data_IF_431195446689
#
_entry.id   IF_431195446689
#
_cell.length_a   1.000
_cell.length_b   1.000
_cell.length_c   1.000
_cell.angle_alpha   90.00
_cell.angle_beta   90.00
_cell.angle_gamma   90.00
#
_symmetry.space_group_name_H-M   'P 1'
#
loop_
_entity.id
_entity.type
_entity.pdbx_description
1 polymer ?
#
# COMPACT_ATOMS: atom_id res chain seq x y z
N UNK A 1 -3.31 6.73 -6.39
CA UNK A 1 -2.02 6.07 -6.68
C UNK A 1 -1.28 5.32 -4.88
N UNK A 2 -1.16 6.04 -3.78
CA UNK A 2 -0.52 5.71 -3.15
C UNK A 2 -1.45 4.77 -2.38
N UNK A 3 -2.60 4.35 -2.17
CA UNK A 3 -3.48 2.85 -2.03
C UNK A 3 -3.11 1.79 -3.24
N UNK A 4 -2.86 2.44 -4.08
CA UNK A 4 -2.30 1.02 -5.24
C UNK A 4 -0.94 1.13 -5.08
N UNK A 5 -0.17 1.39 -4.24
CA UNK A 5 1.41 1.00 -4.18
C UNK A 5 1.36 0.35 -2.65
N UNK A 6 0.62 0.87 -1.71
CA UNK A 6 0.72 -0.13 -0.38
C UNK A 6 -0.11 -1.27 -0.46
N UNK A 7 -1.61 -1.25 -1.50
CA UNK A 7 -2.20 -2.20 -1.46
C UNK A 7 -1.53 -3.33 -2.31
N UNK A 8 -0.82 -2.86 -3.61
CA UNK A 8 -0.25 -4.20 -4.46
C UNK A 8 1.07 -5.24 -3.69
N UNK A 9 1.45 -4.07 -3.18
CA UNK A 9 2.81 -4.19 -2.04
C UNK A 9 2.21 -5.45 -1.06
N UNK A 10 0.80 -4.81 -0.08
CA UNK A 10 0.25 -6.06 0.50
C UNK A 10 0.12 -7.35 0.16
N UNK A 11 -0.62 -6.75 -1.41
CA UNK A 11 -1.39 -8.62 -1.91
C UNK A 11 -0.11 -9.38 -2.10
N UNK A 12 1.19 -8.97 -2.67
CA UNK A 12 2.50 -10.01 -2.33
C UNK A 12 2.80 -10.17 -1.06
N UNK A 13 3.08 -9.81 -0.02
CA UNK A 13 3.17 -9.93 1.42
C UNK A 13 1.64 -11.09 1.70
N UNK A 14 0.70 -10.88 1.89
CA UNK A 14 -0.37 -11.86 1.78
C UNK A 14 -0.25 -13.08 1.45
N UNK A 15 -0.19 -12.93 -0.22
CA UNK A 15 -0.31 -13.93 -1.35
C UNK A 15 1.26 -14.98 -0.54
N UNK A 16 2.22 -14.99 0.30
CA UNK A 16 2.97 -15.25 1.10
C UNK A 16 2.61 -16.29 2.10
N UNK A 17 1.59 -15.57 2.94
CA UNK A 17 1.10 -16.13 3.57
C UNK A 17 1.24 -15.02 4.89
N UNK A 18 1.62 -14.02 4.77
CA UNK A 18 2.41 -13.17 5.95
C UNK A 18 1.24 -12.15 6.10
N UNK A 19 0.90 -11.96 7.02
CA UNK A 19 -0.35 -10.98 7.17
C UNK A 19 0.27 -9.43 8.46
N UNK A 20 0.19 -8.59 7.56
CA UNK A 20 1.03 -7.24 7.96
C UNK A 20 -0.01 -6.39 8.17
N UNK A 21 -0.40 -6.02 9.65
CA UNK A 21 -0.95 -5.12 9.91
C UNK A 21 -0.29 -3.71 10.45
N UNK A 22 1.16 -3.58 10.30
CA UNK A 22 1.79 -2.17 10.49
C UNK A 22 1.73 -2.01 8.96
N UNK A 23 1.01 -1.71 7.98
CA UNK A 23 1.10 -1.58 6.74
C UNK A 23 0.89 0.32 7.11
N UNK A 24 0.38 0.94 7.73
CA UNK A 24 0.03 2.10 8.00
C UNK A 24 1.61 3.03 8.51
N UNK A 25 1.95 2.31 9.93
CA UNK A 25 3.59 2.96 10.46
C UNK A 25 4.26 2.66 9.33
N UNK A 26 4.40 1.80 8.56
CA UNK A 26 5.38 1.67 7.17
C UNK A 26 5.37 2.98 6.10
N UNK A 27 3.80 3.33 5.87
CA UNK A 27 3.61 4.49 5.00
C UNK A 27 3.75 5.87 5.85
N UNK A 28 3.91 5.54 7.12
CA UNK A 28 4.35 6.92 7.60
C UNK A 28 5.36 7.11 7.93
N UNK A 29 6.16 6.69 8.16
CA UNK A 29 7.99 6.16 8.27
C UNK A 29 8.08 6.98 6.49
N UNK A 30 7.78 6.54 5.55
CA UNK A 30 7.90 6.24 4.21
C UNK A 30 7.71 8.05 3.93
N UNK A 31 6.52 8.79 4.72
CA UNK A 31 6.34 9.52 3.99
C UNK A 31 7.05 10.69 4.95
N UNK A 32 8.19 10.57 6.35
CA UNK A 32 8.50 11.57 6.93
C UNK A 32 9.85 11.31 6.35
N UNK A 33 10.47 10.22 5.86
CA UNK A 33 11.75 10.05 5.55
C UNK A 33 12.00 10.95 4.05
N UNK A 34 10.44 10.45 2.94
CA UNK A 34 10.83 10.79 2.12
C UNK A 34 10.51 12.34 1.78
N UNK A 35 9.66 13.31 2.50
CA UNK A 35 10.18 14.60 3.31
C UNK A 35 11.14 14.85 3.44
N UNK A 36 12.00 14.44 4.72
CA UNK A 36 13.42 14.80 5.05
C UNK A 36 14.10 14.96 3.90
N UNK A 37 14.11 13.82 2.79
CA UNK A 37 15.08 13.55 1.71
C UNK A 37 14.89 14.73 0.75
N UNK A 38 13.63 15.03 0.54
CA UNK A 38 13.21 15.77 -0.74
C UNK A 38 13.67 17.10 -0.27
N UNK A 39 13.26 17.73 1.34
CA UNK A 39 13.57 19.21 1.81
C UNK A 39 15.05 19.50 2.03
N UNK A 40 15.43 18.58 2.19
CA UNK A 40 17.08 18.66 2.11
C UNK A 40 18.32 18.47 1.05
N UNK A 41 17.42 17.84 -0.19
CA UNK A 41 18.49 17.31 -1.37
C UNK A 41 17.68 18.31 -2.53
N UNK A 42 16.71 18.66 -3.02
CA UNK A 42 15.52 18.94 -3.49
C UNK A 42 15.49 17.72 -4.41
N UNK A 43 15.92 16.02 -4.12
CA UNK A 43 15.81 15.25 -5.38
C UNK A 43 14.53 14.40 -5.08
N UNK A 44 13.76 14.58 -5.94
CA UNK A 44 12.47 13.34 -5.71
C UNK A 44 12.45 12.11 -5.96
N UNK A 45 13.46 11.81 -6.44
CA UNK A 45 13.97 10.31 -6.66
C UNK A 45 14.97 9.74 -5.67
N UNK A 46 15.56 10.76 -4.92
CA UNK A 46 16.21 9.91 -3.59
C UNK A 46 15.18 10.37 -2.58
N UNK A 47 14.33 10.63 -2.52
CA UNK A 47 13.30 11.30 -1.89
C UNK A 47 12.20 9.60 -1.67
N UNK A 48 12.10 9.78 -2.89
CA UNK A 48 11.16 7.92 -3.17
C UNK A 48 12.01 7.12 -2.92
N UNK A 49 13.33 6.89 -3.02
CA UNK A 49 14.26 5.74 -2.77
C UNK A 49 14.46 5.49 -1.11
N UNK A 50 14.37 6.73 -0.67
CA UNK A 50 14.71 7.15 1.09
C UNK A 50 13.37 6.45 1.68
N UNK A 51 12.15 6.88 0.84
CA UNK A 51 10.83 6.64 1.57
C UNK A 51 11.00 4.98 1.58
N UNK A 52 11.12 4.03 0.01
CA UNK A 52 10.98 2.84 0.20
C UNK A 52 11.89 2.38 0.97
N UNK A 53 13.07 2.48 1.09
CA UNK A 53 14.26 1.77 1.75
C UNK A 53 12.93 1.73 3.82
N UNK A 54 12.65 3.10 3.69
CA UNK A 54 12.18 3.52 4.89
C UNK A 54 11.12 2.48 5.64
N UNK A 55 10.18 2.19 4.42
CA UNK A 55 9.16 1.16 4.08
C UNK A 55 9.45 0.06 4.59
N UNK A 56 10.74 -0.16 4.12
CA UNK A 56 11.58 -1.83 3.91
C UNK A 56 11.85 -1.93 5.31
N UNK A 57 12.46 -1.06 6.06
CA UNK A 57 13.64 -1.22 6.92
C UNK A 57 12.19 -1.65 8.14
N UNK A 58 11.44 -1.26 7.98
CA UNK A 58 10.16 -1.26 8.93
C UNK A 58 9.41 -2.63 8.68
N UNK A 59 9.30 -3.14 7.56
CA UNK A 59 8.98 -4.42 7.46
C UNK A 59 9.97 -5.86 7.57
N UNK A 60 11.23 -5.13 7.68
CA UNK A 60 12.30 -6.16 8.20
C UNK A 60 12.39 -6.32 9.31
N UNK A 61 12.27 -5.12 10.36
CA UNK A 61 11.35 -5.11 11.90
C UNK A 61 10.41 -6.16 12.25
N UNK A 62 9.22 -5.80 10.98
CA UNK A 62 8.14 -6.97 11.53
C UNK A 62 8.55 -7.95 10.95
N UNK A 63 8.98 -8.51 9.86
CA UNK A 63 9.67 -9.88 9.33
C UNK A 63 10.53 -10.37 10.85
N UNK A 64 11.58 -9.99 11.30
CA UNK A 64 12.23 -10.43 12.40
C UNK A 64 11.34 -11.11 13.62
N UNK A 65 10.78 -10.41 14.05
CA UNK A 65 9.81 -10.52 14.99
C UNK A 65 8.28 -11.46 14.86
N UNK A 66 7.73 -11.42 13.38
CA UNK A 66 6.78 -12.32 12.92
C UNK A 66 6.77 -13.31 12.07
N UNK A 67 8.31 -13.77 11.38
CA UNK A 67 8.71 -14.68 10.88
C UNK A 67 9.52 -15.36 11.39
N UNK A 68 10.47 -14.81 11.84
CA UNK A 68 11.62 -15.57 12.86
C UNK A 68 11.34 -15.96 13.93
N UNK A 69 10.88 -14.69 14.99
CA UNK A 69 10.92 -14.90 16.38
C UNK A 69 9.35 -15.70 16.75
N UNK A 70 8.39 -16.00 15.48
CA UNK A 70 7.06 -16.37 15.53
C UNK A 70 5.93 -15.73 16.31
N UNK A 71 6.45 -14.64 16.83
CA UNK A 71 5.58 -13.47 17.18
C UNK A 71 4.18 -13.31 16.46
N UNK A 72 3.05 -13.26 17.18
CA UNK A 72 1.62 -12.73 16.64
C UNK A 72 1.73 -11.57 15.67
N UNK A 73 1.20 -11.75 14.04
CA UNK A 73 1.72 -10.91 13.15
C UNK A 73 0.99 -10.18 13.33
N UNK A 74 -0.69 -10.32 13.69
CA UNK A 74 -1.22 -8.81 14.10
C UNK A 74 -0.79 -8.39 15.11
N UNK A 75 -0.73 -8.82 16.02
CA UNK A 75 -0.08 -7.71 17.20
C UNK A 75 0.77 -7.03 17.02
N UNK A 76 1.75 -7.66 16.29
CA UNK A 76 3.51 -7.04 15.96
C UNK A 76 3.29 -6.06 15.25
N UNK A 77 2.13 -6.21 14.04
CA UNK A 77 1.51 -5.34 13.17
C UNK A 77 1.21 -4.02 13.74
N UNK A 78 0.06 -4.16 14.32
CA UNK A 78 -0.77 -2.69 15.44
C UNK A 78 0.53 -2.45 16.40
N UNK A 79 1.33 -3.06 16.85
CA UNK A 79 2.89 -2.41 17.68
C UNK A 79 3.88 -1.43 16.78
N UNK A 80 3.75 -1.91 15.53
CA UNK A 80 4.64 -1.19 14.57
C UNK A 80 3.66 -0.16 13.77
N UNK A 81 2.54 -0.04 13.57
CA UNK A 81 1.69 0.88 13.44
C UNK A 81 2.15 2.30 14.81
N UNK A 82 1.70 1.65 15.76
CA UNK A 82 1.74 2.92 16.87
C UNK A 82 3.56 3.50 17.18
N UNK A 83 4.23 2.08 16.62
CA UNK A 83 5.83 2.93 16.92
C UNK A 83 5.94 3.74 15.68
N UNK A 84 5.42 3.82 14.51
CA UNK A 84 5.32 4.15 13.20
C UNK A 84 4.71 5.64 12.82
N UNK A 85 3.67 5.31 13.76
CA UNK A 85 2.93 6.78 14.24
C UNK A 85 4.19 7.75 15.14
N UNK A 86 4.83 7.18 16.08
CA UNK A 86 5.40 7.70 17.24
C UNK A 86 6.51 8.41 16.30
N UNK A 87 7.19 7.76 16.17
CA UNK A 87 8.56 7.98 15.46
C UNK A 87 8.48 8.74 14.24
N UNK A 88 7.06 8.68 13.23
CA UNK A 88 7.10 9.62 12.35
C UNK A 88 7.01 10.84 13.05
N UNK A 89 6.33 10.84 13.96
CA UNK A 89 5.98 12.47 14.55
C UNK A 89 6.79 13.33 14.92
N UNK A 90 7.96 12.11 15.63
CA UNK A 90 9.29 12.78 16.27
C UNK A 90 10.12 13.27 15.42
N UNK A 91 10.39 12.49 14.39
CA UNK A 91 11.34 12.63 13.40
C UNK A 91 10.81 14.02 12.63
N UNK A 92 9.41 14.10 12.34
CA UNK A 92 8.30 15.31 11.17
C UNK A 92 8.72 16.36 12.07
N UNK A 93 8.93 16.54 13.30
CA UNK A 93 8.55 17.84 14.12
C UNK A 93 9.14 19.42 13.28
N UNK A 94 10.58 18.73 12.92
CA UNK A 94 11.33 20.09 12.21
C UNK A 94 10.60 20.58 10.63
N UNK A 95 9.61 19.63 10.22
CA UNK A 95 9.21 19.63 8.96
C UNK A 95 7.81 20.23 8.81
N UNK A 96 7.30 20.59 10.12
CA UNK A 96 5.71 20.57 10.52
C UNK A 96 5.38 22.53 9.67
N UNK A 97 4.86 22.33 8.57
CA UNK A 97 4.76 23.82 8.28
C UNK A 97 5.29 24.13 6.89
N UNK A 98 6.35 23.11 6.91
CA UNK A 98 7.27 23.76 5.73
C UNK A 98 6.54 22.98 4.25
N UNK A 99 6.13 24.10 3.09
CA UNK A 99 5.57 22.91 1.69
C UNK A 99 6.72 22.85 1.08
N UNK A 100 6.46 22.06 0.27
CA UNK A 100 7.54 21.61 -0.67
C UNK A 100 7.49 21.61 -2.30
N UNK A 101 7.72 22.05 -3.26
CA UNK A 101 7.58 22.21 -4.54
C UNK A 101 7.19 21.01 -5.07
N UNK A 102 5.53 20.84 -5.82
CA UNK A 102 4.98 19.74 -5.95
C UNK A 102 5.80 18.64 -7.35
N UNK A 103 6.06 17.92 -7.19
CA UNK A 103 6.40 17.17 -8.35
C UNK A 103 6.64 17.66 -9.83
N UNK A 104 7.46 17.62 -10.66
CA UNK A 104 7.12 18.23 -12.29
C UNK A 104 5.98 17.24 -12.68
N UNK A 105 4.93 17.51 -13.51
CA UNK A 105 4.02 16.62 -14.30
C UNK A 105 4.57 16.23 -15.65
N UNK A 106 4.53 15.04 -16.10
CA UNK A 106 4.99 14.70 -17.54
C UNK A 106 3.67 14.78 -18.52
N UNK A 107 3.83 16.23 -18.65
CA UNK A 107 2.90 16.78 -20.07
C UNK A 107 3.43 16.51 -20.81
N UNK A 108 3.11 15.94 -21.61
CA UNK A 108 3.48 15.75 -23.44
C UNK A 108 2.58 16.84 -24.20
N UNK A 109 3.46 18.27 -24.22
CA UNK A 109 2.81 19.12 -25.42
C UNK A 109 2.14 18.97 -26.46
N UNK A 110 0.63 19.37 -26.48
CA UNK A 110 -0.15 19.25 -27.63
C UNK A 110 -0.67 17.87 -27.16
N UNK A 111 -0.44 16.55 -26.63
CA UNK A 111 -1.43 15.96 -26.46
C UNK A 111 -2.08 15.66 -24.99
N UNK A 112 -1.52 16.56 -24.02
CA UNK A 112 -1.87 16.50 -22.94
C UNK A 112 -2.94 17.75 -22.63
N UNK A 113 -3.01 18.55 -23.27
CA UNK A 113 -3.87 19.79 -23.58
C UNK A 113 -5.04 20.26 -24.14
N UNK A 114 -4.81 19.44 -25.51
CA UNK A 114 -5.53 19.46 -26.41
C UNK A 114 -6.61 18.74 -26.37
N UNK A 115 -7.10 17.77 -25.34
CA UNK A 115 -8.34 16.70 -24.95
C UNK A 115 -8.40 16.63 -23.49
N UNK A 116 -9.63 16.22 -23.09
CA UNK A 116 -10.02 16.18 -22.05
C UNK A 116 -9.41 14.43 -21.54
N UNK A 117 -9.12 13.74 -22.45
CA UNK A 117 -9.14 12.27 -22.35
C UNK A 117 -7.41 12.33 -22.47
N UNK A 118 -6.33 13.32 -22.67
CA UNK A 118 -5.28 13.58 -22.63
C UNK A 118 -4.98 14.08 -21.14
N UNK A 119 -5.91 15.05 -20.92
CA UNK A 119 -5.98 15.50 -19.33
C UNK A 119 -5.50 14.43 -18.52
N UNK A 120 -6.64 13.68 -18.33
CA UNK A 120 -7.28 12.25 -17.56
C UNK A 120 -5.66 11.85 -18.16
N UNK A 121 -5.39 11.19 -18.73
CA UNK A 121 -4.75 10.09 -19.26
C UNK A 121 -2.98 10.12 -19.54
N UNK A 122 -2.53 11.62 -19.70
CA UNK A 122 -1.20 12.36 -19.77
C UNK A 122 -0.76 13.21 -18.79
N UNK A 123 -1.33 13.69 -17.88
CA UNK A 123 -1.62 15.28 -17.07
C UNK A 123 -0.69 14.71 -15.53
N UNK A 124 -0.56 13.56 -15.42
CA UNK A 124 -0.17 12.86 -14.29
C UNK A 124 1.41 13.12 -13.78
N UNK A 125 1.99 13.28 -12.71
CA UNK A 125 3.34 12.80 -12.55
C UNK A 125 3.29 11.21 -12.33
N UNK A 126 5.17 11.19 -12.83
CA UNK A 126 5.99 9.87 -12.43
C UNK A 126 5.16 8.66 -11.67
N UNK A 127 5.38 9.59 -10.34
CA UNK A 127 4.62 8.06 -9.60
C UNK A 127 3.39 7.63 -9.89
N UNK A 128 2.44 8.59 -10.50
CA UNK A 128 1.08 7.72 -11.03
C UNK A 128 1.35 6.66 -12.25
N UNK A 129 2.33 6.97 -12.78
CA UNK A 129 2.70 5.90 -14.37
C UNK A 129 3.26 4.74 -13.00
N UNK A 130 4.18 4.95 -12.40
CA UNK A 130 4.78 3.98 -11.83
C UNK A 130 4.17 3.22 -11.10
N UNK A 131 3.08 3.48 -10.45
CA UNK A 131 2.20 2.57 -9.40
C UNK A 131 1.83 1.75 -10.61
N UNK A 132 1.24 2.23 -11.82
CA UNK A 132 0.24 1.83 -12.87
C UNK A 132 1.21 0.32 -13.31
N UNK A 133 2.83 0.73 -13.76
CA UNK A 133 3.36 0.03 -14.14
C UNK A 133 3.63 -0.86 -12.92
N UNK A 134 3.65 -0.99 -11.69
CA UNK A 134 3.80 -1.71 -10.51
C UNK A 134 2.61 -2.44 -10.38
N UNK A 135 1.39 -2.04 -10.85
CA UNK A 135 0.69 -3.16 -10.53
C UNK A 135 0.19 -4.10 -11.63
N UNK A 136 0.89 -3.75 -12.75
CA UNK A 136 1.01 -4.44 -14.01
C UNK A 136 2.03 -5.47 -13.47
N UNK A 137 3.31 -5.30 -13.23
CA UNK A 137 4.79 -6.00 -12.76
C UNK A 137 4.28 -6.85 -11.80
N UNK A 138 3.46 -6.64 -10.81
CA UNK A 138 3.17 -7.49 -9.86
C UNK A 138 2.04 -8.49 -10.11
N UNK A 139 0.78 -8.06 -11.19
CA UNK A 139 -0.18 -8.70 -11.57
C UNK A 139 0.67 -10.06 -12.81
N UNK A 140 1.69 -9.75 -13.58
CA UNK A 140 2.55 -10.38 -14.43
C UNK A 140 3.29 -11.13 -13.17
N UNK A 141 4.16 -10.58 -12.34
CA UNK A 141 4.82 -11.96 -11.31
C UNK A 141 4.13 -12.78 -10.71
N UNK A 142 3.04 -12.13 -10.06
CA UNK A 142 2.16 -13.19 -9.77
C UNK A 142 1.73 -14.35 -10.89
N UNK A 143 0.94 -14.22 -11.61
CA UNK A 143 0.38 -15.04 -12.83
C UNK A 143 1.58 -15.69 -13.75
N UNK A 144 2.87 -15.08 -13.96
CA UNK A 144 3.61 -15.87 -15.43
C UNK A 144 4.82 -16.13 -14.62
N UNK A 145 5.17 -15.57 -13.52
CA UNK A 145 6.95 -15.64 -13.08
C UNK A 145 6.65 -17.42 -12.32
N UNK A 146 8.04 -18.02 -12.34
CA UNK A 146 8.63 -19.28 -11.41
C UNK A 146 8.33 -18.67 -9.94
N UNK A 147 8.81 -17.41 -9.71
CA UNK A 147 8.79 -16.77 -8.64
C UNK A 147 7.55 -16.75 -7.86
N UNK A 148 6.92 -16.42 -8.57
CA UNK A 148 5.23 -15.68 -8.07
C UNK A 148 4.64 -17.13 -8.02
N UNK A 149 4.79 -18.38 -8.61
CA UNK A 149 4.29 -18.90 -8.24
C UNK A 149 4.48 -19.82 -7.32
N UNK A 150 6.49 -19.89 -6.87
CA UNK A 150 6.43 -20.49 -5.43
C UNK A 150 6.14 -19.60 -4.44
N UNK A 151 5.72 -18.22 -4.88
CA UNK A 151 5.04 -17.49 -3.40
C UNK A 151 3.87 -17.46 -3.02
N UNK A 152 3.51 -18.04 -4.07
CA UNK A 152 1.50 -18.59 -3.81
C UNK A 152 1.16 -20.34 -3.11
N UNK A 153 2.18 -20.75 -3.63
CA UNK A 153 2.69 -22.11 -3.13
C UNK A 153 2.86 -22.02 -1.45
N UNK A 154 3.84 -21.01 -1.32
CA UNK A 154 4.27 -21.07 0.17
C UNK A 154 3.36 -20.46 1.20
N UNK A 155 2.37 -18.98 0.25
CA UNK A 155 1.18 -19.43 0.91
C UNK A 155 -0.21 -20.34 1.43
N UNK A 156 -0.36 -21.05 -0.10
CA UNK A 156 -1.23 -21.98 -0.04
C UNK A 156 -0.89 -22.88 1.01
N UNK A 157 0.25 -23.37 0.81
CA UNK A 157 0.80 -24.89 1.84
C UNK A 157 2.41 -23.97 2.39
N UNK A 158 2.82 -24.06 3.62
CA UNK A 158 4.03 -23.87 3.71
C UNK A 158 4.76 -24.74 3.83
N UNK A 159 4.28 -25.98 4.31
CA UNK A 159 4.74 -27.37 5.04
C UNK A 159 4.99 -28.46 3.51
N UNK A 160 4.15 -28.30 2.30
CA UNK A 160 4.51 -28.76 1.60
C UNK A 160 5.37 -27.95 0.48
N UNK A 161 5.19 -26.64 0.75
CA UNK A 161 6.14 -26.00 -0.32
C UNK A 161 7.98 -25.93 0.54
N UNK A 162 8.20 -26.42 1.33
CA UNK A 162 8.95 -26.87 2.07
C UNK A 162 9.68 -28.04 1.75
N UNK A 163 8.41 -29.18 2.09
CA UNK A 163 9.06 -30.95 1.27
C UNK A 163 9.15 -30.73 0.03
N UNK A 164 9.30 -29.53 -1.13
CA UNK A 164 9.57 -29.73 -2.41
C UNK A 164 10.60 -28.80 -2.76
N UNK A 165 11.20 -28.29 -1.54
CA UNK A 165 12.98 -27.45 -1.23
C UNK A 165 12.49 -26.10 -1.53
N UNK A 166 11.30 -25.72 -1.33
CA UNK A 166 10.94 -24.02 -1.23
C UNK A 166 11.47 -23.33 -0.25
N UNK A 167 12.71 -22.47 0.11
CA UNK A 167 12.74 -21.79 1.00
C UNK A 167 11.75 -20.62 1.61
N UNK A 168 11.00 -21.40 2.71
CA UNK A 168 9.53 -20.76 2.76
C UNK A 168 10.32 -19.19 3.98
N UNK A 169 11.09 -19.22 4.39
CA UNK A 169 11.17 -18.61 5.13
C UNK A 169 11.97 -16.55 4.57
N UNK A 170 12.59 -17.14 3.51
CA UNK A 170 13.68 -16.55 2.41
C UNK A 170 12.56 -16.08 1.57
N UNK A 171 11.18 -16.66 0.95
CA UNK A 171 10.38 -15.98 0.47
C UNK A 171 9.31 -15.31 1.10
N UNK A 172 9.26 -15.68 2.31
CA UNK A 172 7.78 -14.80 3.35
C UNK A 172 8.71 -13.46 3.46
N UNK A 173 9.92 -13.28 3.54
CA UNK A 173 10.99 -12.30 3.78
C UNK A 173 10.58 -10.97 2.70
N UNK A 174 11.17 -11.97 1.79
CA UNK A 174 11.38 -11.13 0.16
C UNK A 174 10.16 -10.40 0.01
N UNK A 175 8.76 -11.44 0.08
CA UNK A 175 7.55 -10.46 0.57
C UNK A 175 7.09 -9.89 0.80
N UNK A 176 7.57 -9.53 2.34
CA UNK A 176 7.32 -8.87 3.40
C UNK A 176 8.29 -7.29 3.12
N UNK A 177 8.84 -7.97 2.56
CA UNK A 177 10.17 -6.40 2.83
C UNK A 177 9.63 -5.81 1.45
N UNK A 178 9.24 -6.02 -0.13
CA UNK A 178 8.64 -5.74 -1.00
C UNK A 178 7.48 -4.81 -0.29
N UNK A 179 6.40 -5.33 0.55
CA UNK A 179 5.11 -5.19 0.54
C UNK A 179 5.51 -3.56 1.48
N UNK A 180 6.30 -3.70 2.47
CA UNK A 180 7.04 -2.38 3.45
C UNK A 180 7.63 -1.04 2.35
N UNK A 181 8.46 -1.86 1.61
CA UNK A 181 9.11 -0.63 0.88
C UNK A 181 8.15 0.09 -0.10
N UNK A 182 6.56 -0.96 -0.94
CA UNK A 182 5.58 0.02 -1.63
C UNK A 182 4.95 0.61 -0.64
N UNK A 183 4.97 0.20 0.33
CA UNK A 183 3.84 0.99 1.92
C UNK A 183 4.37 2.77 1.96
N UNK A 184 5.98 2.72 1.77
CA UNK A 184 6.94 3.43 1.95
C UNK A 184 6.84 4.61 0.89
N UNK A 185 6.80 3.77 -0.48
CA UNK A 185 6.41 4.35 -1.80
C UNK A 185 4.97 5.67 -1.66
N UNK A 186 3.79 4.43 -0.88
CA UNK A 186 2.96 4.87 -0.73
C UNK A 186 2.76 6.24 0.01
N UNK A 187 3.74 6.15 1.17
CA UNK A 187 3.75 7.09 2.22
C UNK A 187 4.48 8.31 1.64
N UNK A 188 5.39 8.20 1.04
CA UNK A 188 6.36 9.12 -0.12
C UNK A 188 5.51 9.80 -1.27
N UNK A 189 4.47 9.26 -1.52
CA UNK A 189 3.31 10.21 -2.43
C UNK A 189 2.33 10.97 -1.60
N UNK A 190 2.21 10.52 -0.75
CA UNK A 190 0.98 11.65 -0.05
C UNK A 190 1.89 13.20 0.48
N UNK A 191 3.57 12.86 1.05
CA UNK A 191 3.97 13.71 0.74
C UNK A 191 4.86 14.72 0.52
N UNK A 192 5.18 13.87 -0.84
CA UNK A 192 5.89 14.77 -2.28
C UNK A 192 4.79 15.13 -3.11
N UNK A 193 3.99 14.30 -3.54
CA UNK A 193 2.65 14.77 -4.68
C UNK A 193 1.32 14.95 -4.19
N UNK A 194 0.83 14.26 -3.21
CA UNK A 194 -0.47 14.35 -3.31
C UNK A 194 -0.96 15.77 -1.82
N UNK A 195 0.04 15.86 -1.02
CA UNK A 195 -0.22 17.02 -0.05
C UNK A 195 1.29 17.23 0.05
N UNK A 196 1.88 18.47 -0.70
CA UNK A 196 3.15 18.29 -0.93
C UNK A 196 3.78 19.36 0.53
N UNK A 197 3.28 18.47 1.96
CA UNK A 197 3.99 18.92 3.23
C UNK A 197 4.16 17.98 3.77
N UNK A 198 4.31 18.21 5.14
CA UNK A 198 4.13 17.02 6.05
C UNK A 198 3.38 17.31 7.36
N UNK A 199 2.77 16.63 7.77
CA UNK A 199 1.90 17.01 8.87
C UNK A 199 1.77 15.45 9.87
N UNK A 200 1.62 15.42 10.61
CA UNK A 200 1.41 14.01 11.54
C UNK A 200 -0.03 13.73 11.45
N UNK A 201 0.49 12.31 11.49
CA UNK A 201 -0.80 11.28 11.06
C UNK A 201 -1.24 11.63 9.49
N UNK A 202 -0.47 12.28 9.03
CA UNK A 202 -0.94 12.20 7.18
C UNK A 202 -1.28 11.29 6.61
N UNK A 203 -1.45 10.30 7.16
CA UNK A 203 -2.23 9.02 6.14
C UNK A 203 -3.51 8.77 6.53
N UNK A 204 -3.46 8.91 8.27
CA UNK A 204 -5.52 9.12 8.48
C UNK A 204 -5.89 7.88 7.93
N UNK A 205 -5.24 6.89 8.37
CA UNK A 205 -5.85 5.37 8.21
C UNK A 205 -5.66 4.73 6.66
N UNK A 206 -5.17 5.40 5.52
CA UNK A 206 -4.62 4.75 4.61
C UNK A 206 -4.10 3.54 4.13
N UNK A 207 -3.00 3.22 5.29
CA UNK A 207 -2.71 1.82 5.20
C UNK A 207 -3.89 1.00 5.70
N UNK A 208 -4.64 1.29 6.34
CA UNK A 208 -5.74 0.27 6.84
C UNK A 208 -7.01 0.10 5.23
N UNK A 209 -6.78 1.17 4.79
CA UNK A 209 -7.99 0.75 3.83
C UNK A 209 -7.18 0.53 2.71
N UNK A 210 -5.93 0.07 2.41
CA UNK A 210 -5.17 -0.44 1.16
C UNK A 210 -5.32 -2.07 1.40
N UNK A 211 -5.01 -2.30 3.12
CA UNK A 211 -5.06 -3.96 3.19
C UNK A 211 -6.71 -4.62 2.87
N UNK A 212 -7.76 -3.35 3.71
CA UNK A 212 -8.90 -4.03 3.38
C UNK A 212 -9.14 -3.93 2.23
N UNK A 213 -8.19 -2.85 0.63
CA UNK A 213 -8.94 -3.24 -0.68
C UNK A 213 -8.34 -4.67 -1.22
N UNK A 214 -7.25 -5.27 -0.42
CA UNK A 214 -6.55 -6.42 -1.07
C UNK A 214 -7.49 -7.59 -0.51
N UNK A 215 -8.25 -7.66 0.62
CA UNK A 215 -9.55 -8.32 1.07
C UNK A 215 -10.35 -8.43 -0.19
N UNK A 216 -10.87 -7.26 -0.06
CA UNK A 216 -12.21 -6.63 -1.09
C UNK A 216 -11.99 -6.91 -2.60
N UNK A 217 -10.44 -6.83 -2.79
CA UNK A 217 -10.30 -8.00 -4.35
C UNK A 217 -9.55 -8.91 -4.25
N UNK A 218 -10.25 -9.93 -3.24
CA UNK A 218 -10.22 -11.41 -3.00
C UNK A 218 -8.61 -11.58 -3.49
N UNK A 219 -7.65 -11.13 -3.02
CA UNK A 219 -6.41 -11.02 -3.89
C UNK A 219 -5.57 -11.33 -5.12
N UNK A 220 -6.56 -10.25 -6.19
CA UNK A 220 -6.68 -10.56 -7.87
C UNK A 220 -5.77 -9.19 -7.70
N UNK A 221 -4.88 -8.84 -8.39
CA UNK A 221 -4.27 -7.61 -9.10
C UNK A 221 -5.25 -6.48 -9.60
N UNK A 222 -5.91 -7.54 -10.46
CA UNK A 222 -7.14 -6.36 -11.49
C UNK A 222 -8.07 -6.34 -10.59
N UNK A 223 -8.74 -6.50 -10.12
CA UNK A 223 -10.13 -6.33 -9.24
C UNK A 223 -9.31 -5.10 -7.83
N UNK A 224 -7.66 -5.30 -7.69
CA UNK A 224 -7.43 -4.53 -6.19
C UNK A 224 -6.71 -3.18 -7.14
N UNK A 225 -6.60 -3.01 -8.13
CA UNK A 225 -6.48 -1.69 -9.28
C UNK A 225 -7.78 -1.22 -9.25
N UNK A 226 -8.96 -1.75 -9.84
CA UNK A 226 -10.90 -1.37 -9.82
C UNK A 226 -11.09 -0.92 -8.69
N UNK A 227 -10.70 -1.79 -7.17
CA UNK A 227 -11.17 -0.98 -6.28
C UNK A 227 -10.51 0.55 -5.11
N UNK A 228 -8.61 0.41 -5.61
CA UNK A 228 -8.54 1.87 -5.34
C UNK A 228 -9.30 2.79 -6.05
N UNK A 229 -9.63 2.55 -7.56
CA UNK A 229 -10.08 3.69 -8.52
C UNK A 229 -11.47 3.85 -7.90
N UNK A 230 -11.98 3.23 -7.54
CA UNK A 230 -13.39 3.21 -7.12
C UNK A 230 -13.70 3.97 -5.75
N UNK A 231 -12.39 3.11 -4.67
CA UNK A 231 -12.07 4.07 -3.62
C UNK A 231 -11.74 5.79 -3.96
N UNK A 232 -10.41 5.63 -4.60
CA UNK A 232 -10.13 7.01 -4.89
C UNK A 232 -11.57 7.75 -5.46
N UNK A 233 -12.27 7.34 -6.28
CA UNK A 233 -13.42 8.02 -7.28
C UNK A 233 -14.62 8.89 -5.85
N UNK A 234 -14.48 7.75 -5.09
CA UNK A 234 -15.85 7.99 -4.03
C UNK A 234 -14.82 9.59 -2.83
N UNK A 235 -13.81 9.23 -2.49
CA UNK A 235 -13.04 10.24 -2.11
C UNK A 235 -13.08 11.35 -2.69
N UNK A 236 -12.85 11.52 -3.97
CA UNK A 236 -13.05 12.41 -4.82
C UNK A 236 -14.61 13.35 -4.38
N UNK A 237 -15.36 12.50 -4.79
CA UNK A 237 -17.20 12.83 -5.16
C UNK A 237 -17.44 13.53 -3.87
N UNK A 238 -17.11 13.11 -2.72
CA UNK A 238 -16.94 13.79 -1.68
C UNK A 238 -16.20 14.94 -1.35
N UNK A 239 -15.16 15.31 -1.35
CA UNK A 239 -14.57 16.74 -1.68
C UNK A 239 -15.26 17.39 -2.55
N UNK A 240 -15.89 17.30 -3.89
CA UNK A 240 -16.61 18.12 -4.82
C UNK A 240 -17.93 18.15 -4.06
N UNK A 241 -18.81 17.40 -3.14
CA UNK A 241 -20.27 17.32 -2.50
C UNK A 241 -19.71 18.36 -1.31
N UNK A 242 -18.58 18.30 -0.93
CA UNK A 242 -18.58 19.42 0.05
C UNK A 242 -18.30 21.44 -0.43
N UNK A 243 -17.73 20.86 -1.16
CA UNK A 243 -17.66 21.93 -2.14
C UNK A 243 -18.82 23.20 -2.61
N UNK A 244 -19.48 21.72 -3.06
CA UNK A 244 -21.29 22.29 -4.26
C UNK A 244 -22.13 22.68 -3.35
N UNK A 245 -22.08 22.68 -1.61
CA UNK A 245 -22.74 23.30 -0.91
C UNK A 245 -24.49 22.51 -0.79
N UNK A 246 -23.93 21.07 -0.84
CA UNK A 246 -25.78 20.12 -0.85
C UNK A 246 -25.68 19.92 0.46
N UNK A 247 -25.17 20.63 1.12
CA UNK A 247 -26.18 20.95 2.78
C UNK A 247 -26.45 19.63 3.81
N UNK A 248 -25.48 18.69 3.05
CA UNK A 248 -24.77 17.81 3.60
C UNK A 248 -23.90 17.87 4.89
N UNK A 249 -24.28 17.42 5.92
CA UNK A 249 -22.76 17.97 6.97
C UNK A 249 -21.75 17.06 6.41
N UNK A 250 -20.53 17.96 6.56
CA UNK A 250 -19.09 17.47 6.19
C UNK A 250 -18.75 15.87 6.69
N UNK A 251 -19.28 15.53 8.22
CA UNK A 251 -19.19 14.09 8.48
C UNK A 251 -19.97 12.91 7.91
N UNK A 252 -20.73 13.45 7.36
CA UNK A 252 -21.79 12.34 6.69
C UNK A 252 -21.07 12.05 5.27
N UNK A 253 -20.30 13.43 4.64
CA UNK A 253 -19.73 13.07 3.33
C UNK A 253 -18.63 12.35 3.53
N UNK A 254 -17.80 12.64 4.71
CA UNK A 254 -16.50 11.66 5.21
C UNK A 254 -16.46 9.92 5.38
N UNK A 255 -17.96 9.79 5.36
CA UNK A 255 -18.16 8.74 5.92
C UNK A 255 -18.35 7.92 4.44
N UNK A 256 -18.64 8.69 3.44
CA UNK A 256 -19.08 8.00 2.17
C UNK A 256 -17.65 6.83 1.72
N UNK A 257 -16.54 6.68 1.64
CA UNK A 257 -15.75 6.18 1.19
C UNK A 257 -15.56 4.89 2.14
N UNK A 258 -16.28 4.83 3.23
CA UNK A 258 -16.17 3.69 4.39
C UNK A 258 -17.14 2.77 4.20
N UNK A 259 -18.49 3.41 3.96
CA UNK A 259 -19.66 3.22 3.74
C UNK A 259 -19.59 2.29 2.37
N UNK A 260 -18.77 2.86 1.45
CA UNK A 260 -18.44 2.31 0.05
C UNK A 260 -18.04 0.70 0.19
N UNK A 261 -16.89 0.74 1.36
CA UNK A 261 -15.88 -0.38 1.31
C UNK A 261 -16.78 -1.86 2.11
N UNK A 262 -17.72 -1.22 3.09
CA UNK A 262 -19.03 -2.10 3.65
C UNK A 262 -19.57 -2.48 3.19
N UNK A 263 -20.42 -1.70 2.16
CA UNK A 263 -21.17 -2.28 0.81
C UNK A 263 -20.67 -3.63 0.19
N UNK A 264 -19.29 -2.54 -0.80
CA UNK A 264 -18.95 -3.53 -1.75
C UNK A 264 -18.29 -4.79 -0.30
N UNK A 265 -17.73 -4.95 0.37
CA UNK A 265 -17.68 -6.08 1.51
C UNK A 265 -18.64 -7.44 1.91
N UNK A 266 -19.80 -6.40 1.64
CA UNK A 266 -21.25 -7.30 1.50
C UNK A 266 -21.41 -8.27 0.66
N UNK A 267 -21.02 -6.99 -0.44
CA UNK A 267 -21.42 -7.66 -1.77
C UNK A 267 -20.62 -9.12 -2.04
N UNK A 268 -19.19 -9.32 -2.26
CA UNK A 268 -18.21 -10.11 -1.95
C UNK A 268 -18.67 -11.20 -1.36
N UNK A 269 -18.48 -10.85 -0.29
CA UNK A 269 -18.92 -12.16 1.11
C UNK A 269 -19.64 -12.95 0.51
N UNK A 270 -20.95 -12.71 -0.30
CA UNK A 270 -21.89 -13.25 -1.08
C UNK A 270 -21.56 -14.57 -1.98
N UNK A 271 -20.08 -14.25 -2.03
CA UNK A 271 -19.16 -15.43 -2.92
C UNK A 271 -18.55 -16.34 -1.86
N UNK A 272 -18.93 -16.90 -1.08
CA UNK A 272 -18.05 -17.50 -0.69
C UNK A 272 -16.73 -18.73 -1.07
N UNK A 273 -17.45 -19.16 -2.11
CA UNK A 273 -16.24 -20.10 -3.01
C UNK A 273 -15.41 -18.99 -3.61
N UNK A 274 -15.58 -18.21 -4.04
CA UNK A 274 -14.44 -17.09 -4.89
C UNK A 274 -13.20 -16.56 -3.83
N UNK A 275 -13.96 -16.26 -2.34
CA UNK A 275 -13.22 -15.32 -1.49
C UNK A 275 -12.28 -16.80 -1.31
N UNK A 276 -12.74 -18.09 -0.74
CA UNK A 276 -12.20 -19.11 -0.29
C UNK A 276 -11.11 -19.27 -1.23
N UNK A 277 -11.55 -19.43 -2.31
CA UNK A 277 -10.54 -19.93 -3.72
C UNK A 277 -9.49 -19.53 -3.44
N UNK A 278 -9.30 -18.26 -3.31
CA UNK A 278 -8.47 -17.32 -3.71
C UNK A 278 -7.24 -16.92 -2.46
N UNK A 279 -8.12 -16.80 -0.96
CA UNK A 279 -7.24 -16.73 0.21
C UNK A 279 -6.16 -17.59 0.19
N UNK A 280 -4.70 -17.14 0.84
CA UNK A 280 -3.66 -17.87 1.14
C UNK A 280 -4.40 -18.80 2.17
N UNK A 281 -4.16 -19.99 2.54
CA UNK A 281 -4.58 -21.05 3.47
C UNK A 281 -3.29 -20.81 4.77
N UNK A 282 -2.38 -20.62 3.92
CA UNK A 282 -1.22 -20.52 5.57
C UNK A 282 -1.33 -18.67 5.74
N UNK A 283 -2.63 -18.28 5.44
CA UNK A 283 -2.74 -16.41 6.36
C UNK A 283 -2.81 -16.68 7.57
N UNK A 284 -1.53 -15.12 7.90
CA UNK A 284 -1.05 -15.54 9.38
C UNK A 284 -0.69 -16.45 10.28
N UNK A 285 -0.40 -17.83 9.62
CA UNK A 285 0.19 -18.62 10.29
C UNK A 285 1.45 -18.69 10.29
N UNK A 286 2.08 -18.79 11.38
CA UNK A 286 3.72 -18.96 11.62
C UNK A 286 3.93 -20.30 11.25
N UNK A 287 4.98 -20.31 10.09
CA UNK A 287 5.81 -21.81 9.39
C UNK A 287 7.15 -21.69 10.74
N UNK A 288 7.17 -23.35 10.69
CA UNK A 288 8.18 -24.32 11.37
C UNK A 288 9.14 -24.91 10.44
N UNK A 289 10.38 -25.22 10.37
CA UNK A 289 10.83 -25.96 9.33
C UNK A 289 11.49 -26.98 10.05
N UNK A 290 11.45 -27.24 11.59
CA UNK A 290 12.06 -28.26 12.09
C UNK A 290 10.63 -29.30 12.78
N UNK A 291 9.53 -29.19 11.85
CA UNK A 291 8.47 -29.99 12.54
C UNK A 291 8.40 -31.03 11.28
#
# INVERSE_FOLDING_TARGET
TPFLFAAMGELVAERSGVLNLGLEGMMLMGAVTAFGVAFTTGSTVLAVAAGALAGAAMALLFAVLAISLMANQAATGLALTIFGVGASGLIGQGFIGQPLPPPVKLAIPGLSDGTMAGRILLGHDALVYLALAMAVAVAWFLARSRAGLALRAVGDSADSAHALGLNVTATRYAATLFGGAMAGVGGAYLSLAYTPMWGENMTAGRGWIALALVVFATWRPGRLVAGAYLFAAITQAQFYGQGAGLGVPQQVLAMAPYLATIVALVIISRDRALTRANAPACLGRPFRADR
#
